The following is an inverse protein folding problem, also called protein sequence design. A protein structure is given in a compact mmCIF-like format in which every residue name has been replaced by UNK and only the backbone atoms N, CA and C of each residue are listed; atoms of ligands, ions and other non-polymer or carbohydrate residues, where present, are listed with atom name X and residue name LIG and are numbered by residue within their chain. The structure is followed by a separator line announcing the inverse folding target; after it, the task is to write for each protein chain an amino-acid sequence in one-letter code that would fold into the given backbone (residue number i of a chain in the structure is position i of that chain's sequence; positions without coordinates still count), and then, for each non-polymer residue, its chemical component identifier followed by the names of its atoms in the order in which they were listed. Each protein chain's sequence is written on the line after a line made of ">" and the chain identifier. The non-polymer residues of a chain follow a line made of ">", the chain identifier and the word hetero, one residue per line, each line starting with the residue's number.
data_IF_888605758850
#
_entry.id   IF_888605758850
#
_cell.length_a   1.000
_cell.length_b   1.000
_cell.length_c   1.000
_cell.angle_alpha   90.00
_cell.angle_beta   90.00
_cell.angle_gamma   90.00
#
_symmetry.space_group_name_H-M   'P 1'
#
loop_
_entity.id
_entity.type
_entity.pdbx_description
1 polymer ?
#
# COMPACT_ATOMS: atom_id res chain seq x y z
N UNK A 1 21.50 -9.02 2.08
CA UNK A 1 20.53 -8.90 2.54
C UNK A 1 19.66 -7.83 1.38
N UNK A 2 18.43 -8.19 1.43
CA UNK A 2 17.68 -6.96 0.74
C UNK A 2 17.26 -5.67 1.00
N UNK A 3 17.61 -4.32 0.45
CA UNK A 3 17.37 -3.45 0.86
C UNK A 3 15.56 -2.85 0.92
N UNK A 4 15.12 -1.89 1.43
CA UNK A 4 13.97 -1.48 1.83
C UNK A 4 13.72 -0.41 1.80
N UNK A 5 12.96 0.37 0.66
CA UNK A 5 12.78 1.65 0.78
C UNK A 5 11.35 2.03 0.71
N UNK A 6 10.99 3.19 1.60
CA UNK A 6 9.58 3.69 1.89
C UNK A 6 9.38 5.44 1.54
N UNK A 7 8.31 5.54 0.64
CA UNK A 7 8.21 7.19 0.52
C UNK A 7 6.76 7.24 0.31
N UNK A 8 6.45 8.39 1.36
CA UNK A 8 4.92 9.04 1.40
C UNK A 8 5.09 10.75 1.13
N UNK A 9 4.07 10.63 0.20
CA UNK A 9 3.59 12.26 0.06
C UNK A 9 2.09 12.59 0.73
N UNK A 10 1.86 13.09 1.54
CA UNK A 10 0.56 13.65 2.42
C UNK A 10 -0.18 15.34 1.76
N UNK A 11 -0.84 15.08 1.50
CA UNK A 11 -1.44 15.93 0.47
C UNK A 11 -2.82 16.71 1.75
N UNK A 12 -2.89 17.92 2.01
CA UNK A 12 -4.19 18.09 2.56
C UNK A 12 -5.10 19.15 1.65
N UNK A 13 -5.59 19.20 0.33
CA UNK A 13 -6.34 20.20 -0.26
C UNK A 13 -7.56 20.75 0.44
N UNK A 14 -7.65 20.58 1.94
CA UNK A 14 -9.07 20.93 2.87
C UNK A 14 -8.52 20.81 4.10
N UNK A 15 -9.34 21.77 5.04
CA UNK A 15 -8.81 21.33 6.18
C UNK A 15 -9.52 19.83 6.63
N UNK A 16 -10.56 19.38 5.89
CA UNK A 16 -11.36 18.29 5.88
C UNK A 16 -10.84 17.04 5.32
N UNK A 17 -9.99 17.03 4.26
CA UNK A 17 -9.69 16.03 3.16
C UNK A 17 -8.13 15.70 3.21
N UNK A 18 -7.62 14.78 3.24
CA UNK A 18 -6.26 14.23 3.68
C UNK A 18 -6.38 13.24 2.72
N UNK A 19 -5.35 13.05 1.52
CA UNK A 19 -4.84 12.30 0.38
C UNK A 19 -3.36 11.98 0.86
N UNK A 20 -3.42 10.05 0.55
CA UNK A 20 -1.78 10.15 1.05
C UNK A 20 -1.45 9.22 -0.52
N UNK A 21 -0.52 9.31 -0.62
CA UNK A 21 0.28 8.33 -1.66
C UNK A 21 1.48 8.13 -1.25
N UNK A 22 1.61 6.81 -1.27
CA UNK A 22 2.64 6.06 -0.88
C UNK A 22 3.46 4.90 -2.03
N UNK A 23 4.55 4.40 -2.07
CA UNK A 23 5.28 3.68 -2.83
C UNK A 23 6.45 3.07 -1.52
N UNK A 24 6.46 1.92 -1.58
CA UNK A 24 7.99 0.57 -1.03
C UNK A 24 8.48 0.31 -2.43
N UNK A 25 9.29 -0.29 -1.62
CA UNK A 25 10.42 -0.85 -3.07
C UNK A 25 11.19 -1.78 -2.19
N UNK A 26 11.31 -3.31 -2.33
CA UNK A 26 12.78 -3.94 -2.05
C UNK A 26 13.89 -4.19 -3.08
N UNK A 27 14.99 -4.36 -3.14
CA UNK A 27 15.55 -4.45 -3.99
C UNK A 27 17.07 -5.26 -3.25
N UNK A 28 17.95 -5.70 -4.24
CA UNK A 28 18.87 -6.20 -3.82
C UNK A 28 19.10 -7.25 -3.17
N UNK A 29 20.18 -7.98 -2.26
CA UNK A 29 19.98 -9.20 -1.94
C UNK A 29 20.49 -10.73 -2.66
N UNK A 30 21.15 -11.42 -2.52
CA UNK A 30 21.42 -13.08 -2.92
C UNK A 30 21.79 -12.41 -4.29
N UNK A 31 22.90 -12.18 -4.73
CA UNK A 31 23.64 -11.56 -5.74
C UNK A 31 23.24 -11.08 -7.01
N UNK A 32 21.66 -10.34 -6.23
CA UNK A 32 20.92 -9.27 -7.18
C UNK A 32 21.95 -8.22 -6.94
N UNK A 33 21.60 -7.03 -7.86
CA UNK A 33 22.38 -6.00 -8.15
C UNK A 33 21.75 -4.83 -7.05
N UNK A 34 22.77 -3.98 -6.24
CA UNK A 34 22.39 -3.33 -4.75
C UNK A 34 23.17 -2.25 -4.89
N UNK A 35 23.73 -1.30 -6.32
CA UNK A 35 24.44 -0.59 -6.42
C UNK A 35 23.38 0.53 -6.53
N UNK A 36 24.15 2.04 -6.64
CA UNK A 36 23.16 2.95 -6.57
C UNK A 36 22.69 3.30 -7.68
N UNK A 37 23.30 3.06 -9.21
CA UNK A 37 22.37 2.61 -10.76
C UNK A 37 20.89 1.89 -10.37
N UNK A 38 21.12 0.71 -9.73
CA UNK A 38 19.96 -0.06 -9.30
C UNK A 38 18.88 0.95 -8.36
N UNK A 39 19.62 1.58 -7.44
CA UNK A 39 18.62 2.42 -6.60
C UNK A 39 17.91 3.59 -7.52
N UNK A 40 18.05 4.32 -8.74
CA UNK A 40 17.90 4.96 -9.19
C UNK A 40 16.99 4.67 -10.24
N UNK A 41 17.32 2.93 -10.75
CA UNK A 41 16.08 2.65 -11.91
C UNK A 41 15.48 2.00 -10.90
N UNK A 42 15.20 1.46 -9.45
CA UNK A 42 14.26 0.89 -8.66
C UNK A 42 13.29 2.64 -8.28
N UNK A 43 14.35 3.58 -7.94
CA UNK A 43 13.34 4.94 -7.58
C UNK A 43 12.74 5.35 -8.71
N UNK A 44 12.93 5.35 -10.28
CA UNK A 44 12.42 6.05 -11.55
C UNK A 44 11.31 4.86 -11.93
N UNK A 45 10.94 3.57 -11.47
CA UNK A 45 9.96 2.69 -11.58
C UNK A 45 10.95 1.98 -13.20
N UNK A 46 12.09 1.78 -13.25
CA UNK A 46 12.83 1.15 -14.47
C UNK A 46 13.32 -0.15 -14.21
N UNK A 47 12.99 -1.09 -13.38
CA UNK A 47 12.89 -2.53 -12.61
C UNK A 47 12.12 -3.63 -13.09
N UNK A 48 11.62 -3.23 -14.03
CA UNK A 48 10.57 -4.28 -14.04
C UNK A 48 10.57 -4.80 -15.52
N UNK A 49 9.69 -6.17 -15.54
CA UNK A 49 10.33 -6.82 -16.66
C UNK A 49 9.50 -6.15 -17.72
N UNK A 50 10.10 -6.00 -19.06
CA UNK A 50 9.73 -5.14 -20.45
C UNK A 50 10.55 -3.69 -20.36
N UNK A 51 11.42 -3.59 -19.22
CA UNK A 51 12.22 -2.51 -19.16
C UNK A 51 13.57 -2.80 -19.95
N UNK A 52 14.19 -1.91 -20.58
CA UNK A 52 15.88 -2.06 -21.64
C UNK A 52 16.67 -3.06 -20.66
N UNK A 53 16.69 -4.57 -20.91
CA UNK A 53 18.01 -5.07 -20.48
C UNK A 53 17.58 -5.52 -18.72
N UNK A 54 16.31 -5.69 -18.51
CA UNK A 54 15.52 -6.19 -17.51
C UNK A 54 14.78 -7.23 -18.33
N UNK A 55 15.85 -8.95 -17.03
CA UNK A 55 15.19 -10.44 -17.53
C UNK A 55 14.75 -10.69 -16.12
N UNK A 56 13.83 -12.18 -16.22
CA UNK A 56 13.96 -12.00 -14.70
C UNK A 56 15.02 -12.84 -14.04
N UNK A 57 15.79 -12.79 -14.24
CA UNK A 57 17.05 -13.24 -13.94
C UNK A 57 18.24 -11.84 -13.10
N UNK A 58 17.31 -10.78 -13.68
CA UNK A 58 17.97 -9.58 -13.09
C UNK A 58 17.34 -8.57 -12.44
N UNK A 59 16.27 -8.88 -12.73
CA UNK A 59 14.61 -8.06 -12.00
C UNK A 59 15.21 -7.81 -10.95
N UNK A 60 15.72 -6.31 -10.64
CA UNK A 60 15.90 -5.75 -9.23
C UNK A 60 14.91 -5.93 -8.09
N UNK A 61 13.64 -5.50 -8.21
CA UNK A 61 12.85 -5.00 -7.20
C UNK A 61 11.58 -5.45 -7.17
N UNK A 62 10.68 -5.49 -6.07
CA UNK A 62 9.38 -5.54 -5.73
C UNK A 62 9.04 -4.51 -5.37
N UNK A 63 8.06 -3.56 -5.80
CA UNK A 63 7.10 -2.76 -5.18
C UNK A 63 5.75 -2.74 -5.58
N UNK A 64 5.40 -1.89 -4.02
CA UNK A 64 4.12 -1.54 -3.98
C UNK A 64 4.20 -0.27 -4.31
N UNK A 65 2.79 0.75 -4.44
CA UNK A 65 2.27 1.59 -4.43
C UNK A 65 0.80 1.34 -3.97
N UNK A 66 0.45 2.96 -3.63
CA UNK A 66 -0.59 3.30 -2.92
C UNK A 66 -1.30 4.43 -2.87
N UNK A 67 -2.83 4.34 -3.02
CA UNK A 67 -3.57 5.59 -2.41
C UNK A 67 -4.06 5.44 -1.32
N UNK A 68 -4.35 6.77 -0.86
CA UNK A 68 -4.98 6.38 1.24
C UNK A 68 -5.79 7.67 0.88
N UNK A 69 -6.94 8.08 1.33
CA UNK A 69 -7.51 8.93 1.47
C UNK A 69 -8.49 8.99 3.09
N UNK A 70 -8.71 10.27 3.86
CA UNK A 70 -9.51 10.65 5.29
C UNK A 70 -9.94 11.77 4.97
N UNK A 71 -11.16 11.38 5.23
CA UNK A 71 -12.53 12.97 4.70
C UNK A 71 -13.33 12.87 5.70
N UNK A 72 -12.54 14.11 6.60
CA UNK A 72 -13.82 14.76 7.83
C UNK A 72 -14.99 15.35 7.56
N UNK A 73 -16.15 14.82 8.09
CA UNK A 73 -17.63 15.26 8.17
C UNK A 73 -17.82 15.79 6.38
N UNK A 74 -17.67 14.51 5.91
CA UNK A 74 -18.12 15.02 4.60
C UNK A 74 -19.33 15.47 4.25
N UNK A 75 -20.50 15.00 5.04
CA UNK A 75 -21.47 15.44 4.94
C UNK A 75 -22.22 16.28 6.44
N UNK A 76 -22.73 16.76 6.72
CA UNK A 76 -23.45 17.66 7.65
C UNK A 76 -22.54 18.01 8.79
N UNK A 77 -21.82 18.17 8.40
CA UNK A 77 -20.76 18.47 9.84
C UNK A 77 -21.07 17.66 11.49
N UNK A 78 -21.24 16.56 11.06
CA UNK A 78 -20.88 15.87 12.25
C UNK A 78 -19.57 15.04 12.65
N UNK A 79 -19.54 14.36 13.79
CA UNK A 79 -18.33 14.27 13.91
C UNK A 79 -18.01 12.71 14.03
N UNK A 80 -17.68 12.74 12.26
CA UNK A 80 -17.28 11.19 11.52
C UNK A 80 -16.26 11.46 10.80
N UNK A 81 -15.54 10.59 10.51
CA UNK A 81 -14.70 10.38 9.09
C UNK A 81 -14.73 9.41 8.08
N UNK A 82 -14.89 9.52 6.91
CA UNK A 82 -14.65 7.98 6.11
C UNK A 82 -13.34 8.10 5.39
N UNK A 83 -12.51 6.94 5.72
CA UNK A 83 -11.19 6.47 5.12
C UNK A 83 -10.86 5.61 4.50
N UNK A 84 -10.28 5.14 3.49
CA UNK A 84 -9.85 4.58 2.47
C UNK A 84 -8.08 3.83 1.77
N UNK A 85 -7.71 2.79 1.97
CA UNK A 85 -6.80 2.63 1.12
C UNK A 85 -7.34 1.91 0.12
N UNK A 86 -6.19 1.71 -0.87
CA UNK A 86 -5.78 0.88 -2.11
C UNK A 86 -4.24 0.84 -2.08
N UNK A 87 -3.63 -0.40 -1.99
CA UNK A 87 -2.28 -0.78 -2.27
C UNK A 87 -2.46 -1.65 -3.54
N UNK A 88 -1.51 -1.88 -4.43
CA UNK A 88 -0.88 -2.69 -5.30
C UNK A 88 0.20 -2.65 -5.72
N UNK A 89 0.76 -4.23 -6.20
CA UNK A 89 1.70 -4.21 -6.37
C UNK A 89 1.61 -4.03 -8.72
N UNK A 90 2.84 -3.91 -8.87
CA UNK A 90 2.52 -3.61 -10.76
C UNK A 90 2.03 -2.41 -10.69
N UNK A 91 2.37 -1.69 -11.98
CA UNK A 91 1.62 -0.52 -12.82
C UNK A 91 1.16 -1.57 -13.96
N UNK A 92 -0.20 -1.32 -13.65
CA UNK A 92 -1.07 -1.59 -15.00
C UNK A 92 -0.86 -0.68 -16.37
N UNK A 93 -0.02 -1.39 -16.86
CA UNK A 93 0.84 -0.60 -18.18
C UNK A 93 0.13 -0.21 -19.09
N UNK A 94 -0.27 1.06 -20.00
CA UNK A 94 -1.16 1.17 -20.55
C UNK A 94 -2.16 2.25 -20.55
N UNK A 95 -2.15 2.85 -19.53
CA UNK A 95 -2.97 4.17 -19.34
C UNK A 95 -2.30 5.41 -18.42
N UNK A 96 -2.89 6.57 -19.34
CA UNK A 96 -2.09 7.75 -18.47
C UNK A 96 -2.08 7.94 -17.03
N UNK A 97 -2.82 7.20 -16.06
CA UNK A 97 -3.13 7.41 -14.74
C UNK A 97 -2.40 5.57 -14.86
N UNK A 98 -1.68 5.69 -14.55
CA UNK A 98 -1.12 4.10 -14.16
C UNK A 98 -1.48 3.84 -12.63
N UNK A 99 -2.11 3.01 -12.63
CA UNK A 99 -3.22 2.33 -11.37
C UNK A 99 -2.18 1.37 -10.97
N UNK A 100 -2.43 1.17 -9.63
CA UNK A 100 -1.51 -0.21 -9.62
C UNK A 100 -2.66 -1.36 -9.81
N UNK A 101 -2.07 -2.49 -10.17
CA UNK A 101 -2.68 -3.98 -10.10
C UNK A 101 -2.70 -4.49 -8.99
N UNK A 102 -3.18 -6.00 -9.14
CA UNK A 102 -2.93 -6.81 -7.61
C UNK A 102 -3.36 -5.88 -6.17
N UNK A 103 -4.56 -5.07 -6.47
CA UNK A 103 -5.01 -4.55 -5.07
C UNK A 103 -5.12 -5.22 -4.36
N UNK A 104 -5.17 -4.51 -2.97
CA UNK A 104 -5.51 -4.75 -1.99
C UNK A 104 -6.16 -3.69 -1.40
N UNK A 105 -7.47 -3.64 0.28
CA UNK A 105 -7.93 -2.85 0.38
C UNK A 105 -8.51 -2.19 1.78
N UNK A 106 -8.76 -1.29 1.95
CA UNK A 106 -8.94 -1.24 3.59
C UNK A 106 -10.24 0.00 3.34
N UNK A 107 -11.06 0.00 3.83
CA UNK A 107 -11.70 1.40 4.06
C UNK A 107 -12.50 1.09 5.88
N UNK A 108 -12.57 2.40 6.14
CA UNK A 108 -13.34 2.33 7.56
C UNK A 108 -14.04 3.66 7.85
N UNK A 109 -14.68 3.79 8.72
CA UNK A 109 -15.50 5.12 9.60
C UNK A 109 -15.09 5.16 10.69
N UNK A 110 -14.87 6.58 10.82
CA UNK A 110 -14.22 6.84 12.57
C UNK A 110 -15.40 7.77 13.05
N UNK A 111 -15.76 7.48 14.40
CA UNK A 111 -16.55 8.70 14.85
C UNK A 111 -15.73 8.99 16.10
N UNK A 112 -16.28 10.39 16.56
CA UNK A 112 -15.94 10.89 17.31
C UNK A 112 -16.63 11.66 18.03
N UNK A 113 -16.48 11.38 19.59
CA UNK A 113 -17.41 12.48 20.69
C UNK A 113 -16.60 13.02 21.35
N UNK A 114 -16.47 14.26 21.46
CA UNK A 114 -16.01 15.02 22.46
C UNK A 114 -17.06 15.63 23.75
N UNK A 115 -16.41 15.34 24.67
CA UNK A 115 -17.27 15.19 25.93
C UNK A 115 -16.93 16.98 26.60
N UNK A 116 -17.97 17.48 26.99
CA UNK A 116 -18.25 18.80 27.42
C UNK A 116 -18.74 18.77 29.33
N UNK A 117 -17.94 19.48 29.88
CA UNK A 117 -18.57 19.90 31.13
C UNK A 117 -18.06 18.55 32.06
N UNK A 118 -16.79 17.67 32.21
CA UNK A 118 -16.53 16.57 32.74
C UNK A 118 -16.69 15.12 32.00
N UNK A 119 -17.94 15.09 31.51
CA UNK A 119 -18.27 13.86 30.29
C UNK A 119 -16.87 13.79 29.45
N UNK A 120 -16.57 12.29 29.67
CA UNK A 120 -15.40 11.61 28.78
C UNK A 120 -15.43 11.80 27.31
N UNK A 121 -14.42 12.34 26.37
CA UNK A 121 -14.31 11.92 25.55
C UNK A 121 -13.89 10.39 24.75
N UNK A 122 -14.36 10.21 23.48
CA UNK A 122 -14.51 8.83 22.78
C UNK A 122 -13.69 9.08 21.50
N UNK A 123 -13.54 7.67 20.84
CA UNK A 123 -13.84 7.19 19.20
C UNK A 123 -13.96 5.70 19.16
N UNK A 124 -14.60 5.95 17.87
CA UNK A 124 -14.94 4.44 17.80
C UNK A 124 -14.69 4.04 15.98
N UNK A 125 -14.02 3.46 15.86
CA UNK A 125 -13.37 2.89 14.73
C UNK A 125 -14.13 1.38 13.86
N UNK A 126 -14.32 1.74 12.61
CA UNK A 126 -14.74 0.70 12.41
C UNK A 126 -14.45 0.48 10.93
N UNK A 127 -14.05 -0.84 10.55
CA UNK A 127 -13.02 -0.91 9.78
C UNK A 127 -13.11 -2.58 8.76
N UNK A 128 -13.04 -2.13 7.58
CA UNK A 128 -13.05 -3.65 6.68
C UNK A 128 -11.76 -3.48 6.00
N UNK A 129 -11.11 -5.27 6.16
CA UNK A 129 -10.23 -5.27 5.44
C UNK A 129 -10.20 -6.24 4.36
N UNK A 130 -9.95 -6.21 2.89
CA UNK A 130 -9.13 -7.22 2.03
C UNK A 130 -8.03 -7.41 1.59
N UNK A 131 -6.94 -8.22 1.69
CA UNK A 131 -5.81 -8.41 1.83
C UNK A 131 -5.66 -9.56 0.60
N UNK A 132 -6.81 -10.36 0.12
CA UNK A 132 -6.76 -10.94 -1.31
C UNK A 132 -6.82 -9.88 -2.46
N UNK A 133 -5.34 -10.21 -3.44
CA UNK A 133 -5.44 -9.14 -3.75
C UNK A 133 -5.85 -9.44 -5.23
N UNK A 134 -6.87 -8.27 -5.45
CA UNK A 134 -7.90 -8.55 -6.67
C UNK A 134 -9.23 -8.67 -5.96
N UNK A 135 -10.03 -8.92 -4.92
CA UNK A 135 -10.72 -9.35 -4.43
C UNK A 135 -12.46 -8.86 -4.53
N UNK A 136 -12.22 -8.03 -5.55
CA UNK A 136 -12.96 -7.36 -6.58
C UNK A 136 -13.41 -8.00 -7.29
N UNK A 137 -13.07 -8.68 -8.10
CA UNK A 137 -13.28 -10.00 -9.17
C UNK A 137 -13.73 -11.67 -8.73
N UNK A 138 -14.21 -12.13 -9.40
CA UNK A 138 -14.66 -13.35 -9.50
C UNK A 138 -13.88 -14.20 -9.03
N UNK A 139 -12.80 -14.40 -9.15
CA UNK A 139 -11.24 -15.10 -8.57
C UNK A 139 -10.44 -14.03 -7.93
N UNK A 140 -9.99 -14.02 -6.68
CA UNK A 140 -9.31 -13.01 -6.30
C UNK A 140 -7.50 -13.80 -6.26
N UNK A 141 -6.55 -13.16 -6.05
CA UNK A 141 -5.27 -13.69 -5.99
C UNK A 141 -4.70 -13.77 -4.78
N UNK A 142 -4.46 -15.10 -4.63
CA UNK A 142 -4.70 -15.48 -3.38
C UNK A 142 -2.68 -15.79 -3.02
N UNK A 143 -2.02 -15.40 -1.97
CA UNK A 143 -0.65 -15.62 -1.81
C UNK A 143 0.07 -14.76 -2.82
N UNK A 144 -0.11 -13.05 -3.07
CA UNK A 144 0.38 -12.33 -3.65
C UNK A 144 0.45 -10.91 -2.95
N UNK A 145 -0.38 -10.35 -2.06
CA UNK A 145 -0.46 -9.19 -1.17
C UNK A 145 1.12 -9.57 -0.63
N UNK A 146 1.49 -9.94 0.06
CA UNK A 146 2.92 -10.48 0.95
C UNK A 146 3.51 -10.99 0.36
N UNK A 147 3.63 -11.82 -1.03
CA UNK A 147 4.22 -13.08 -1.09
C UNK A 147 4.69 -12.32 -2.49
N UNK A 148 5.96 -13.02 -2.51
CA UNK A 148 7.13 -12.43 -4.13
C UNK A 148 7.93 -13.73 -4.48
N UNK A 149 7.90 -13.92 -5.61
CA UNK A 149 8.85 -15.03 -6.70
C UNK A 149 9.99 -14.33 -6.04
N UNK A 150 10.37 -13.97 -6.14
CA UNK A 150 12.05 -13.37 -5.96
C UNK A 150 12.25 -13.03 -4.16
N UNK A 151 11.52 -12.60 -3.13
CA UNK A 151 11.36 -11.72 -2.14
C UNK A 151 10.91 -12.90 -1.31
N UNK A 152 10.91 -14.18 -1.29
CA UNK A 152 10.00 -15.52 -0.77
C UNK A 152 9.61 -15.10 0.64
N UNK A 153 10.13 -13.87 1.80
CA UNK A 153 9.74 -13.72 2.63
C UNK A 153 8.58 -12.82 2.47
N UNK A 154 8.68 -11.60 1.40
CA UNK A 154 7.53 -10.97 0.78
C UNK A 154 8.22 -9.96 2.20
N UNK A 155 6.96 -9.02 2.01
CA UNK A 155 7.29 -7.80 2.70
C UNK A 155 6.82 -7.83 4.27
N UNK A 156 7.85 -8.98 4.72
CA UNK A 156 8.03 -8.78 6.30
C UNK A 156 9.77 -8.85 6.79
N UNK A 157 9.76 -8.17 7.92
CA UNK A 157 10.68 -8.08 8.89
C UNK A 157 10.71 -9.27 9.74
N UNK A 158 11.76 -10.24 9.58
CA UNK A 158 11.96 -11.40 10.82
C UNK A 158 10.47 -11.93 10.46
N UNK A 159 9.31 -12.27 11.26
CA UNK A 159 8.02 -13.26 10.88
C UNK A 159 6.93 -12.20 10.87
N UNK A 160 7.69 -11.10 10.85
CA UNK A 160 6.32 -9.43 11.02
C UNK A 160 5.95 -9.10 9.87
N UNK A 161 4.71 -9.10 9.48
CA UNK A 161 4.49 -8.47 8.07
C UNK A 161 4.77 -6.96 8.14
N UNK A 162 5.03 -6.33 6.85
CA UNK A 162 5.44 -4.96 7.14
C UNK A 162 4.02 -4.03 6.44
N UNK A 163 2.80 -4.32 7.24
CA UNK A 163 1.67 -4.05 6.26
C UNK A 163 0.46 -4.25 7.65
N UNK A 164 -1.13 -4.85 6.92
CA UNK A 164 -2.18 -5.21 8.03
C UNK A 164 -1.93 -6.18 9.00
N UNK A 165 -2.19 -6.29 9.80
CA UNK A 165 -2.05 -7.14 10.86
C UNK A 165 -2.34 -9.07 10.25
N UNK A 166 -3.36 -8.93 9.62
CA UNK A 166 -3.77 -10.10 8.43
C UNK A 166 -3.13 -10.79 8.14
N UNK A 167 -1.89 -9.81 7.42
CA UNK A 167 -0.55 -10.49 7.33
C UNK A 167 -0.54 -11.95 5.97
N UNK A 168 -1.40 -11.67 4.89
CA UNK A 168 -1.77 -12.62 3.70
C UNK A 168 -2.97 -12.22 3.45
N UNK A 169 -3.59 -13.45 2.79
CA UNK A 169 -4.83 -13.61 2.27
C UNK A 169 -5.99 -13.47 3.43
N UNK A 170 -6.62 -12.53 4.03
CA UNK A 170 -8.00 -12.21 4.81
C UNK A 170 -8.30 -11.34 4.49
N UNK A 171 -9.86 -11.27 5.15
CA UNK A 171 -10.80 -10.62 5.03
C UNK A 171 -11.88 -10.27 6.72
N UNK A 172 -11.35 -9.07 6.89
CA UNK A 172 -11.87 -9.04 8.58
C UNK A 172 -12.80 -7.82 8.05
#
# INVERSE_FOLDING_TARGET
>A
YAQLMGMRLNLKPTRALEIGFSRTAQWGGEGRPDDFSTFLDVLLGRDNLGDSGVTTDNEPGNQLAGVDFRWASPLFNLPYAVYGQLIGEDLASGTLLAWPSKNIALAGLELWHSGSHGRGSGRLYIEYADTAAEFYRSAALYNTAYEHHIYQSGYRYYDLCLGHSMCGDGRM
#
